data_IF_204372470849
#
_entry.id   IF_204372470849
#
_cell.length_a   1.000
_cell.length_b   1.000
_cell.length_c   1.000
_cell.angle_alpha   90.00
_cell.angle_beta   90.00
_cell.angle_gamma   90.00
#
_symmetry.space_group_name_H-M   'P 1'
#
loop_
_entity.id
_entity.type
_entity.pdbx_description
1 polymer ?
#
# COMPACT_ATOMS: atom_id res chain seq x y z
N UNK A 1 -1.61 -22.99 -15.15
CA UNK A 1 -0.80 -23.05 -13.93
C UNK A 1 -0.08 -22.09 -14.21
N UNK A 2 0.52 -21.32 -13.03
CA UNK A 2 1.19 -19.95 -13.39
C UNK A 2 2.59 -20.61 -12.84
N UNK A 3 3.95 -20.29 -13.99
CA UNK A 3 4.98 -20.20 -13.96
C UNK A 3 5.28 -19.42 -12.72
N UNK A 4 5.95 -19.88 -11.90
CA UNK A 4 6.71 -19.14 -10.19
C UNK A 4 8.51 -19.24 -10.76
N UNK A 5 9.31 -18.07 -10.90
CA UNK A 5 10.63 -18.06 -10.71
C UNK A 5 10.89 -18.14 -9.45
N UNK A 6 11.43 -19.55 -9.11
CA UNK A 6 11.97 -19.57 -7.81
C UNK A 6 13.48 -19.02 -7.99
N UNK A 7 13.78 -18.43 -7.09
CA UNK A 7 14.78 -17.34 -6.90
C UNK A 7 14.96 -15.94 -7.91
N UNK A 8 13.93 -15.61 -8.04
CA UNK A 8 13.98 -14.51 -8.46
C UNK A 8 14.16 -12.85 -7.95
N UNK A 9 15.06 -12.19 -7.95
CA UNK A 9 15.56 -11.03 -7.20
C UNK A 9 14.78 -9.64 -8.18
N UNK A 10 13.73 -9.25 -7.08
CA UNK A 10 12.97 -8.10 -7.80
C UNK A 10 12.97 -7.16 -6.97
N UNK A 11 13.64 -6.05 -7.49
CA UNK A 11 13.81 -4.48 -6.66
C UNK A 11 12.70 -3.42 -7.71
N UNK A 12 11.80 -3.18 -6.34
CA UNK A 12 10.74 -1.75 -6.76
C UNK A 12 10.78 -0.55 -5.77
N UNK A 13 11.34 0.46 -6.83
CA UNK A 13 11.34 2.02 -6.11
C UNK A 13 9.94 2.31 -6.14
N UNK A 14 9.53 2.95 -5.06
CA UNK A 14 8.12 3.44 -4.53
C UNK A 14 8.29 4.99 -4.03
N UNK A 15 7.87 6.11 -4.79
CA UNK A 15 8.41 7.31 -4.35
C UNK A 15 6.47 7.54 -4.19
N UNK A 16 5.92 7.53 -2.98
CA UNK A 16 4.27 8.38 -2.73
C UNK A 16 4.44 9.79 -1.75
N UNK A 17 3.78 11.02 -2.38
CA UNK A 17 3.74 12.13 -2.01
C UNK A 17 2.09 12.13 -1.59
N UNK A 18 2.09 13.03 -0.49
CA UNK A 18 0.69 13.17 0.17
C UNK A 18 1.07 14.88 0.75
N UNK A 19 0.18 15.53 1.28
CA UNK A 19 -0.09 16.89 1.92
C UNK A 19 -1.22 16.21 3.00
N UNK A 20 -0.57 16.98 4.31
CA UNK A 20 -1.36 16.70 5.51
C UNK A 20 -2.82 18.13 5.15
N UNK A 21 -4.04 18.09 5.38
CA UNK A 21 -5.20 18.85 5.29
C UNK A 21 -6.35 18.38 5.85
N UNK A 22 -5.97 19.66 7.02
CA UNK A 22 -7.54 19.09 8.29
C UNK A 22 -7.17 17.78 8.95
N UNK A 23 -5.86 17.27 9.42
CA UNK A 23 -5.57 16.15 10.20
C UNK A 23 -5.77 14.93 8.80
N UNK A 24 -5.91 14.82 7.91
CA UNK A 24 -6.57 13.70 7.21
C UNK A 24 -4.88 14.20 5.86
N UNK A 25 -4.75 12.92 5.47
CA UNK A 25 -3.79 12.90 4.22
C UNK A 25 -4.51 13.01 2.98
N UNK A 26 -3.93 13.94 2.12
CA UNK A 26 -4.43 14.13 1.11
C UNK A 26 -3.00 13.44 -0.44
N UNK A 27 -3.64 12.47 -1.03
CA UNK A 27 -2.91 11.94 -2.28
C UNK A 27 -2.31 13.29 -3.22
N UNK A 28 -1.35 12.86 -3.50
CA UNK A 28 -0.74 14.16 -4.51
C UNK A 28 -0.19 13.29 -5.96
N UNK A 29 0.58 12.15 -5.54
CA UNK A 29 1.02 11.67 -6.13
C UNK A 29 1.88 9.81 -5.58
N UNK A 30 1.79 9.54 -6.93
CA UNK A 30 2.76 7.93 -6.57
C UNK A 30 3.50 7.93 -8.23
N UNK A 31 4.94 7.02 -7.73
CA UNK A 31 5.65 6.98 -9.04
C UNK A 31 6.42 5.25 -8.42
N UNK A 32 6.58 4.60 -9.46
CA UNK A 32 6.70 3.59 -9.16
C UNK A 32 7.78 3.24 -10.34
N UNK A 33 8.52 2.09 -10.08
CA UNK A 33 9.50 1.78 -11.01
C UNK A 33 10.01 0.64 -10.59
N UNK A 34 10.67 -0.63 -11.35
CA UNK A 34 10.78 -1.98 -10.89
C UNK A 34 11.64 -2.46 -12.44
N UNK A 35 12.38 -3.51 -12.00
CA UNK A 35 13.20 -4.58 -13.21
C UNK A 35 11.73 -5.29 -13.12
N UNK A 36 11.70 -6.04 -14.37
CA UNK A 36 10.96 -7.06 -14.69
C UNK A 36 11.81 -7.15 -16.75
N UNK A 37 12.03 -9.06 -16.39
CA UNK A 37 12.79 -9.10 -17.78
C UNK A 37 13.46 -8.69 -18.43
N UNK A 38 15.10 -8.42 -17.36
CA UNK A 38 15.64 -6.94 -17.58
C UNK A 38 15.70 -5.76 -17.98
N UNK A 39 14.23 -5.28 -18.43
CA UNK A 39 13.75 -4.24 -18.20
C UNK A 39 13.19 -3.52 -17.31
N UNK A 40 13.82 -2.32 -17.19
CA UNK A 40 12.84 -1.20 -16.45
C UNK A 40 11.71 -1.10 -16.74
N UNK A 41 10.90 -0.84 -16.14
CA UNK A 41 9.28 -0.66 -16.16
C UNK A 41 8.63 0.22 -15.03
N UNK A 42 7.90 0.79 -15.38
CA UNK A 42 7.83 2.35 -14.59
C UNK A 42 5.94 2.74 -14.55
N UNK A 43 5.25 2.89 -13.31
CA UNK A 43 4.16 3.88 -13.33
C UNK A 43 3.90 5.09 -12.82
N UNK A 44 3.08 5.69 -13.12
CA UNK A 44 2.59 6.54 -12.38
C UNK A 44 1.29 6.99 -11.95
N UNK A 45 0.67 7.64 -11.09
CA UNK A 45 -0.76 8.07 -10.50
C UNK A 45 -0.68 9.34 -10.31
N UNK A 46 -1.44 10.20 -10.69
CA UNK A 46 -1.45 11.64 -10.54
C UNK A 46 -2.46 11.48 -9.43
N UNK A 47 -2.71 12.50 -8.50
CA UNK A 47 -4.31 13.43 -8.14
C UNK A 47 -4.52 14.30 -7.87
N UNK A 48 -5.67 14.36 -8.06
CA UNK A 48 -6.57 16.16 -7.98
C UNK A 48 -7.34 15.90 -6.69
N UNK A 49 -6.88 16.98 -5.94
CA UNK A 49 -8.07 17.31 -4.57
C UNK A 49 -8.04 15.56 -3.43
N UNK A 50 -6.89 15.31 -3.96
CA UNK A 50 -7.06 13.42 -2.73
C UNK A 50 -7.54 12.21 -3.89
N UNK A 51 -8.26 12.97 -5.26
CA UNK A 51 -8.53 11.43 -6.02
C UNK A 51 -7.88 11.56 -7.27
N UNK A 52 -7.83 10.48 -7.51
CA UNK A 52 -7.11 9.51 -8.46
C UNK A 52 -7.53 10.75 -9.73
N UNK A 53 -6.72 10.94 -10.59
CA UNK A 53 -6.88 11.37 -11.98
C UNK A 53 -6.41 10.89 -12.99
N UNK A 54 -4.80 10.43 -12.61
CA UNK A 54 -4.14 9.88 -14.06
C UNK A 54 -3.60 8.66 -13.65
N UNK A 55 -3.66 7.70 -14.75
CA UNK A 55 -2.70 6.49 -14.06
C UNK A 55 -1.88 5.99 -15.95
N UNK A 56 -0.69 5.97 -15.62
CA UNK A 56 0.35 5.59 -16.78
C UNK A 56 0.88 4.51 -16.31
N UNK A 57 0.80 3.49 -16.83
CA UNK A 57 1.97 2.06 -17.00
C UNK A 57 2.69 1.76 -17.68
N UNK A 58 3.74 1.46 -17.91
CA UNK A 58 4.64 0.58 -18.78
C UNK A 58 4.58 -0.30 -18.92
N UNK A 59 3.77 -1.16 -18.28
CA UNK A 59 3.21 -2.96 -17.83
C UNK A 59 2.04 -2.97 -18.79
N UNK A 60 2.10 -3.77 -19.58
CA UNK A 60 0.70 -4.66 -20.95
C UNK A 60 0.13 -5.45 -19.65
N UNK A 61 -1.06 -5.59 -18.95
CA UNK A 61 -1.40 -6.42 -18.61
C UNK A 61 -2.13 -7.53 -19.26
N UNK A 62 -1.33 -8.76 -19.09
CA UNK A 62 -2.08 -10.32 -19.48
C UNK A 62 -3.84 -10.35 -19.89
N UNK A 63 -4.01 -11.10 -21.09
CA UNK A 63 -5.24 -10.85 -21.05
C UNK A 63 -6.14 -11.94 -19.79
N UNK A 64 -5.50 -13.13 -19.39
CA UNK A 64 -5.87 -13.77 -18.05
C UNK A 64 -6.01 -13.19 -17.20
N UNK A 65 -5.20 -11.75 -16.67
CA UNK A 65 -5.43 -10.87 -15.72
C UNK A 65 -6.59 -9.81 -16.28
N UNK A 66 -7.28 -9.15 -16.75
CA UNK A 66 -7.88 -8.30 -17.19
C UNK A 66 -9.08 -8.16 -16.31
N UNK A 67 -9.82 -7.23 -16.08
CA UNK A 67 -10.88 -7.40 -15.37
C UNK A 67 -12.44 -7.55 -15.91
N UNK A 68 -13.01 -8.46 -15.38
CA UNK A 68 -14.39 -8.98 -15.85
C UNK A 68 -14.99 -7.09 -15.25
N UNK A 69 -14.60 -6.59 -14.82
CA UNK A 69 -15.71 -5.53 -13.83
C UNK A 69 -13.96 -3.94 -13.53
N UNK A 70 -13.47 -3.64 -15.22
CA UNK A 70 -12.99 -2.66 -14.67
C UNK A 70 -13.76 -1.10 -14.38
N UNK A 71 -12.60 -0.52 -13.80
CA UNK A 71 -13.09 0.79 -13.00
C UNK A 71 -12.79 2.04 -13.93
N UNK A 72 -13.03 2.88 -14.28
CA UNK A 72 -12.83 4.08 -14.82
C UNK A 72 -12.44 4.95 -13.85
N UNK A 73 -10.76 5.86 -13.78
CA UNK A 73 -10.20 6.07 -12.79
C UNK A 73 -11.36 7.19 -12.15
N UNK A 74 -11.62 8.14 -13.02
CA UNK A 74 -13.21 9.20 -12.75
C UNK A 74 -14.35 8.27 -11.84
N UNK A 75 -13.98 7.93 -11.86
CA UNK A 75 -15.37 7.03 -11.21
C UNK A 75 -14.68 6.33 -9.37
N UNK A 76 -13.49 6.48 -9.51
CA UNK A 76 -12.52 6.23 -8.04
C UNK A 76 -13.20 6.78 -7.19
N UNK A 77 -12.92 8.29 -7.21
CA UNK A 77 -13.12 9.79 -6.62
C UNK A 77 -12.14 9.64 -5.44
N UNK A 78 -13.05 10.81 -4.54
CA UNK A 78 -12.14 11.27 -3.14
C UNK A 78 -11.64 10.28 -2.16
N UNK A 79 -10.83 10.17 -1.23
CA UNK A 79 -10.32 9.18 -0.23
C UNK A 79 -10.12 7.95 -0.86
N UNK A 80 -9.28 7.96 -1.83
CA UNK A 80 -9.00 6.66 -1.93
C UNK A 80 -7.26 6.80 -2.18
N UNK A 81 -6.69 5.91 -1.56
CA UNK A 81 -5.30 6.06 -1.25
C UNK A 81 -4.38 5.41 -2.17
N UNK A 82 -2.87 5.38 -2.67
CA UNK A 82 -2.30 4.37 -3.39
C UNK A 82 -1.72 3.17 -2.48
N UNK A 83 -1.80 2.24 -2.56
CA UNK A 83 -1.17 1.08 -1.97
C UNK A 83 0.22 1.45 -0.77
N UNK A 84 0.76 2.26 -1.17
CA UNK A 84 2.10 2.80 -0.44
C UNK A 84 1.49 3.84 1.12
N UNK A 85 1.16 4.61 0.16
CA UNK A 85 0.13 5.73 1.58
C UNK A 85 -1.12 5.11 2.00
N UNK A 86 -2.00 4.66 1.39
CA UNK A 86 -2.55 3.74 2.20
C UNK A 86 -2.20 2.93 3.61
N UNK A 87 -0.65 2.88 3.22
CA UNK A 87 -0.48 1.89 4.49
C UNK A 87 -0.18 2.79 5.82
N UNK A 88 -0.14 4.69 5.77
CA UNK A 88 -0.41 5.28 6.67
C UNK A 88 -1.27 5.76 7.24
N UNK A 89 -1.76 5.14 8.97
CA UNK A 89 -2.88 5.33 9.70
C UNK A 89 -2.64 6.73 10.12
N UNK A 90 -3.52 7.50 10.02
CA UNK A 90 -4.04 8.81 10.73
C UNK A 90 -4.24 8.97 12.57
N UNK A 91 -3.61 8.76 13.19
CA UNK A 91 -3.88 9.33 14.55
C UNK A 91 -4.63 10.22 15.34
N UNK A 92 -4.95 10.97 14.34
CA UNK A 92 -5.20 12.83 14.80
C UNK A 92 -5.67 12.99 16.54
N UNK A 93 -4.29 12.85 17.16
CA UNK A 93 -3.90 12.89 18.54
C UNK A 93 -5.00 11.73 19.30
N UNK A 94 -5.13 10.48 18.75
CA UNK A 94 -5.52 9.53 19.75
C UNK A 94 -4.42 8.45 19.51
N UNK A 95 -4.65 7.85 20.54
CA UNK A 95 -3.26 6.53 20.63
C UNK A 95 -2.97 5.84 19.73
N UNK A 96 -2.30 5.07 19.86
CA UNK A 96 -1.42 4.30 18.72
C UNK A 96 -2.94 3.04 18.46
N UNK A 97 -3.53 2.72 19.18
CA UNK A 97 -4.41 1.62 18.73
C UNK A 97 -5.76 2.12 18.07
N UNK A 98 -5.98 3.47 17.51
CA UNK A 98 -6.49 4.26 16.77
C UNK A 98 -5.92 3.81 15.16
N UNK A 99 -4.36 3.25 14.97
CA UNK A 99 -3.96 2.68 13.60
C UNK A 99 -5.14 1.64 12.98
N UNK A 100 -5.58 0.94 13.77
CA UNK A 100 -6.53 -0.57 13.94
C UNK A 100 -8.20 -0.02 13.46
N UNK A 101 -8.16 1.52 13.34
CA UNK A 101 -9.55 1.97 13.23
C UNK A 101 -9.51 2.53 11.74
N UNK A 102 -11.05 1.74 10.86
CA UNK A 102 -11.62 2.52 10.14
C UNK A 102 -11.30 1.45 9.12
N UNK A 103 -11.88 2.46 7.85
CA UNK A 103 -11.85 1.59 6.21
C UNK A 103 -11.05 2.59 5.76
N UNK A 104 -10.10 1.71 4.80
CA UNK A 104 -9.64 2.56 3.23
C UNK A 104 -9.81 2.01 2.14
N UNK A 105 -10.42 2.80 1.08
CA UNK A 105 -10.29 2.63 0.18
C UNK A 105 -8.98 2.65 -0.85
N UNK A 106 -8.45 2.06 -1.33
CA UNK A 106 -7.17 1.47 -2.03
C UNK A 106 -7.03 1.54 -3.43
N UNK A 107 -6.72 2.58 -4.39
CA UNK A 107 -6.55 2.31 -5.88
C UNK A 107 -5.03 1.97 -6.21
N UNK A 108 -5.21 1.03 -7.05
CA UNK A 108 -3.50 0.71 -7.95
C UNK A 108 -3.41 1.33 -8.77
N UNK A 109 -4.27 2.09 -9.43
CA UNK A 109 -4.17 2.11 -10.59
C UNK A 109 -5.21 1.46 -11.88
N UNK A 110 -5.52 0.13 -11.06
CA UNK A 110 -6.66 -0.45 -12.01
C UNK A 110 -7.65 -0.64 -11.25
N UNK A 111 -7.37 -1.15 -10.36
CA UNK A 111 -8.17 -2.11 -9.45
C UNK A 111 -8.62 -1.19 -7.40
N UNK A 112 -9.79 -0.94 -7.18
CA UNK A 112 -10.36 -0.42 -6.46
C UNK A 112 -10.47 -1.86 -5.36
N UNK A 113 -9.84 -1.40 -3.89
CA UNK A 113 -10.14 -2.45 -2.85
C UNK A 113 -11.17 -1.61 -1.73
N UNK A 114 -11.41 -1.81 -0.39
CA UNK A 114 -11.84 -1.62 0.77
C UNK A 114 -10.89 -2.22 1.61
N UNK A 115 -10.23 -1.46 2.27
CA UNK A 115 -9.26 -2.42 3.77
C UNK A 115 -10.09 -2.24 4.39
N UNK A 116 -10.38 -2.84 5.33
CA UNK A 116 -10.90 -2.88 7.00
C UNK A 116 -9.88 -2.80 8.00
N UNK A 117 -9.65 -2.47 9.34
CA UNK A 117 -8.63 -2.99 10.12
C UNK A 117 -9.61 -2.92 11.53
N UNK A 118 -9.48 -4.22 11.93
CA UNK A 118 -10.40 -4.84 13.30
C UNK A 118 -9.21 -5.45 13.97
N UNK A 119 -9.79 -6.52 14.88
CA UNK A 119 -8.85 -6.89 16.22
C UNK A 119 -7.99 -6.63 16.82
N UNK A 120 -7.77 -5.13 17.29
CA UNK A 120 -7.00 -4.54 17.16
C UNK A 120 -6.57 -5.54 19.06
N UNK A 121 -5.01 -5.56 18.69
CA UNK A 121 -4.00 -6.34 20.02
C UNK A 121 -3.09 -5.35 20.15
N UNK A 122 -2.73 -4.55 21.57
CA UNK A 122 -1.77 -4.08 21.92
C UNK A 122 -0.43 -5.07 22.10
N UNK A 123 0.57 -4.70 21.29
CA UNK A 123 1.87 -5.53 21.34
C UNK A 123 2.81 -5.26 22.00
N UNK A 124 3.45 -5.14 23.82
CA UNK A 124 4.78 -4.66 23.84
C UNK A 124 5.72 -4.96 23.26
N UNK A 125 6.84 -3.83 23.30
CA UNK A 125 8.41 -3.37 22.83
C UNK A 125 9.06 -4.81 22.50
N UNK A 126 8.91 -5.89 23.62
CA UNK A 126 9.91 -7.21 24.14
C UNK A 126 9.13 -8.12 23.77
N UNK A 127 7.42 -8.64 22.74
CA UNK A 127 7.04 -9.43 22.85
C UNK A 127 7.18 -9.61 20.97
N UNK A 128 7.47 -8.74 20.06
CA UNK A 128 8.08 -9.26 18.80
C UNK A 128 9.09 -9.08 18.44
N UNK A 129 9.46 -9.55 17.73
CA UNK A 129 10.76 -9.84 16.74
C UNK A 129 11.27 -8.71 16.09
N UNK A 130 10.15 -7.80 15.74
CA UNK A 130 10.71 -6.81 14.75
C UNK A 130 12.22 -5.94 14.91
N UNK A 131 13.22 -5.52 13.73
CA UNK A 131 13.88 -5.29 13.96
C UNK A 131 14.12 -3.74 14.46
N UNK A 132 13.00 -3.22 14.98
CA UNK A 132 12.19 -1.83 15.46
C UNK A 132 11.82 -2.66 17.24
N UNK A 133 12.30 -1.97 17.58
CA UNK A 133 11.81 -2.47 19.09
C UNK A 133 11.12 -1.15 20.14
N UNK A 134 10.00 -1.20 19.53
CA UNK A 134 8.84 0.08 19.84
C UNK A 134 7.40 -0.96 20.18
N UNK A 135 6.46 0.17 21.38
CA UNK A 135 5.47 -1.05 20.96
C UNK A 135 4.53 -0.57 19.88
N UNK A 136 3.68 -1.49 19.79
CA UNK A 136 3.04 -2.01 18.58
C UNK A 136 1.35 -2.32 18.88
N UNK A 137 0.98 -2.03 17.77
CA UNK A 137 -0.61 -2.56 17.83
C UNK A 137 -0.63 -3.40 16.84
N UNK A 138 -1.30 -4.65 16.78
CA UNK A 138 -1.65 -5.16 15.96
C UNK A 138 -3.28 -5.31 15.43
N UNK A 139 -3.40 -5.84 14.11
CA UNK A 139 -5.08 -5.90 13.52
C UNK A 139 -4.88 -6.64 12.33
N UNK A 140 -6.28 -7.52 12.56
CA UNK A 140 -6.30 -7.86 11.02
C UNK A 140 -6.77 -6.82 10.67
N UNK A 141 -6.65 -6.83 9.15
CA UNK A 141 -7.03 -6.20 7.96
C UNK A 141 -7.88 -7.47 7.22
N UNK A 142 -9.34 -7.15 6.95
CA UNK A 142 -10.30 -7.25 6.21
C UNK A 142 -10.13 -6.62 4.27
N UNK A 143 -9.58 -7.83 3.68
CA UNK A 143 -9.50 -6.86 2.03
C UNK A 143 -10.94 -7.34 1.17
N UNK A 144 -11.51 -6.51 0.88
CA UNK A 144 -12.64 -6.25 0.13
C UNK A 144 -12.43 -6.05 -1.58
N UNK A 145 -12.62 -6.22 -2.23
CA UNK A 145 -12.29 -6.30 -3.90
C UNK A 145 -13.95 -5.45 -3.99
N UNK A 146 -13.78 -4.28 -4.18
CA UNK A 146 -14.60 -3.08 -5.29
C UNK A 146 -15.33 -3.36 -6.82
N UNK A 147 -13.69 -3.42 -7.32
CA UNK A 147 -13.52 -3.08 -9.06
C UNK A 147 -12.59 -3.09 -9.34
N UNK A 148 -12.17 -3.77 -11.08
CA UNK A 148 -10.77 -3.86 -11.32
C UNK A 148 -10.05 -5.45 -11.70
N UNK A 149 -10.77 -5.97 -10.69
CA UNK A 149 -10.45 -7.42 -10.23
C UNK A 149 -10.85 -8.75 -11.88
N UNK A 150 -10.06 -9.48 -11.86
CA UNK A 150 -10.29 -10.07 -12.77
C UNK A 150 -11.43 -12.13 -12.13
N UNK A 151 -11.97 -12.52 -12.90
CA UNK A 151 -12.88 -13.49 -12.01
C UNK A 151 -12.55 -14.42 -11.49
N UNK A 152 -11.21 -14.61 -11.63
CA UNK A 152 -10.71 -16.30 -10.93
C UNK A 152 -10.39 -15.36 -9.60
N UNK A 153 -10.30 -13.71 -9.49
CA UNK A 153 -9.39 -12.97 -8.46
C UNK A 153 -10.30 -13.04 -7.64
N UNK A 154 -12.18 -12.92 -7.94
CA UNK A 154 -13.36 -12.06 -7.09
C UNK A 154 -13.64 -13.94 -7.02
N UNK A 155 -13.71 -14.46 -7.41
CA UNK A 155 -14.54 -15.70 -6.81
C UNK A 155 -13.65 -16.42 -6.17
N UNK A 156 -12.52 -16.46 -5.85
CA UNK A 156 -11.21 -16.86 -4.62
C UNK A 156 -11.27 -15.31 -3.56
N UNK A 157 -11.91 -14.10 -3.26
CA UNK A 157 -11.49 -13.36 -2.81
C UNK A 157 -11.72 -13.69 -1.33
N UNK A 158 -12.65 -14.75 -0.86
CA UNK A 158 -13.49 -15.53 0.17
C UNK A 158 -12.67 -16.17 0.98
N UNK A 159 -11.30 -16.86 -0.13
CA UNK A 159 -10.91 -18.12 0.55
C UNK A 159 -9.31 -17.17 1.79
N UNK A 160 -9.15 -16.22 0.97
CA UNK A 160 -7.77 -15.19 1.81
C UNK A 160 -8.31 -14.65 3.04
N UNK A 161 -7.73 -15.31 4.31
CA UNK A 161 -7.93 -14.75 5.60
C UNK A 161 -7.33 -13.20 5.77
N UNK A 162 -7.81 -12.36 6.63
CA UNK A 162 -7.51 -11.04 6.88
C UNK A 162 -5.83 -11.36 6.98
N UNK A 163 -5.37 -10.20 6.64
CA UNK A 163 -4.13 -9.90 6.39
C UNK A 163 -3.78 -9.30 7.85
N UNK A 164 -2.96 -10.21 8.66
CA UNK A 164 -2.23 -9.21 9.76
C UNK A 164 -1.15 -7.86 10.14
N UNK A 165 -1.38 -6.76 10.35
CA UNK A 165 -0.07 -6.07 10.02
C UNK A 165 -0.20 -5.57 11.69
N UNK A 166 1.15 -5.04 12.02
CA UNK A 166 1.64 -4.59 13.05
C UNK A 166 2.01 -3.06 13.00
N UNK A 167 1.27 -1.99 13.78
CA UNK A 167 1.85 -0.54 13.14
C UNK A 167 2.40 -0.30 14.35
N UNK A 168 3.39 0.75 14.22
CA UNK A 168 4.22 1.63 15.17
C UNK A 168 4.24 2.85 15.03
N UNK A 169 3.81 3.85 16.14
CA UNK A 169 3.97 5.06 15.75
C UNK A 169 5.46 5.87 14.82
N UNK A 170 4.58 6.64 14.13
CA UNK A 170 5.63 7.55 13.49
C UNK A 170 5.68 9.22 14.10
N UNK A 171 7.16 8.41 15.00
CA UNK A 171 7.07 10.00 16.48
C UNK A 171 6.32 10.52 17.23
N UNK A 172 6.40 12.07 16.27
CA UNK A 172 5.31 12.97 16.50
C UNK A 172 4.34 13.39 15.24
N UNK A 173 4.42 12.53 14.74
CA UNK A 173 4.03 12.82 13.15
C UNK A 173 2.44 13.01 12.96
N UNK A 174 1.67 12.33 14.12
CA UNK A 174 -0.11 11.77 14.11
C UNK A 174 -0.05 10.95 13.51
N UNK A 175 1.06 10.28 12.94
CA UNK A 175 0.58 8.95 11.76
C UNK A 175 1.29 7.96 12.45
N UNK A 176 0.77 6.19 12.12
CA UNK A 176 1.37 5.10 12.79
C UNK A 176 1.49 4.66 11.47
N UNK A 177 2.50 3.38 10.78
CA UNK A 177 2.60 2.72 9.71
C UNK A 177 3.27 1.49 9.82
N UNK A 178 2.73 0.59 9.24
CA UNK A 178 3.29 -1.25 9.73
C UNK A 178 5.11 -0.90 9.90
N UNK A 179 5.01 -1.99 10.91
CA UNK A 179 6.41 -2.36 11.56
C UNK A 179 6.78 -3.94 10.38
N UNK A 180 5.74 -4.42 10.20
CA UNK A 180 5.55 -6.31 10.04
C UNK A 180 4.00 -5.75 9.55
N UNK A 181 3.93 -6.60 7.82
CA UNK A 181 2.40 -7.20 7.75
C UNK A 181 2.46 -8.44 7.13
N UNK A 182 2.02 -9.51 7.59
CA UNK A 182 1.50 -10.68 7.36
C UNK A 182 0.11 -11.45 6.64
N UNK A 183 0.44 -11.95 5.69
CA UNK A 183 -0.61 -12.67 4.96
C UNK A 183 -0.64 -13.78 3.89
N UNK A 184 -1.48 -14.37 3.75
CA UNK A 184 -1.96 -16.14 3.57
C UNK A 184 -2.11 -15.82 1.63
N UNK A 185 -1.13 -16.31 1.04
CA UNK A 185 -1.28 -15.96 -0.32
C UNK A 185 -1.12 -18.11 -1.10
N UNK A 186 -1.48 -17.76 -2.36
CA UNK A 186 -2.03 -19.52 -2.37
C UNK A 186 -0.21 -19.67 -2.79
N UNK A 187 0.60 -19.37 -2.61
CA UNK A 187 1.99 -20.07 -2.07
C UNK A 187 2.92 -20.00 -0.81
N UNK A 188 1.58 -19.72 0.00
CA UNK A 188 2.01 -19.63 1.40
C UNK A 188 2.11 -18.26 1.98
N UNK A 189 2.81 -18.26 3.13
CA UNK A 189 2.91 -17.05 3.90
C UNK A 189 3.93 -15.89 3.38
N UNK A 190 2.84 -14.96 3.04
CA UNK A 190 3.91 -13.41 3.06
C UNK A 190 4.21 -12.75 3.69
N UNK A 191 5.34 -11.99 4.23
CA UNK A 191 5.64 -11.27 4.86
C UNK A 191 6.39 -9.95 4.28
N UNK A 192 5.99 -8.92 4.78
CA UNK A 192 6.35 -7.50 4.25
C UNK A 192 6.78 -6.75 6.11
N UNK A 193 7.96 -6.83 6.04
CA UNK A 193 8.82 -6.47 7.15
C UNK A 193 9.46 -4.69 7.07
N UNK A 194 9.33 -4.02 7.91
CA UNK A 194 10.18 -2.29 8.03
C UNK A 194 11.12 -2.78 8.54
N UNK A 195 12.35 -2.26 7.41
CA UNK A 195 14.02 -3.29 8.03
C UNK A 195 14.27 -1.40 8.30
N UNK A 196 14.28 -0.59 7.97
CA UNK A 196 14.67 1.04 8.20
C UNK A 196 13.25 1.44 8.27
N UNK A 197 12.60 1.99 9.52
CA UNK A 197 11.53 2.48 9.98
C UNK A 197 11.74 3.79 9.45
N UNK A 198 10.68 5.13 9.42
CA UNK A 198 10.53 6.33 9.95
C UNK A 198 11.12 6.95 10.51
N UNK A 199 12.41 7.77 9.78
CA UNK A 199 13.56 8.53 10.60
C UNK A 199 13.17 9.91 10.41
N UNK A 200 13.28 10.72 11.23
CA UNK A 200 12.80 12.06 10.71
C UNK A 200 14.21 12.56 10.45
N UNK A 201 14.19 13.73 9.09
CA UNK A 201 15.18 14.45 8.53
C UNK A 201 14.44 15.80 8.17
N UNK A 202 15.74 16.47 8.64
CA UNK A 202 15.82 17.97 8.08
C UNK A 202 16.44 17.97 6.97
N UNK A 203 16.73 17.19 6.12
CA UNK A 203 17.61 17.08 4.97
C UNK A 203 16.69 16.99 3.86
N UNK A 204 16.29 17.78 3.52
CA UNK A 204 15.18 17.73 1.87
C UNK A 204 16.48 16.12 1.07
N UNK A 205 15.05 15.31 1.17
CA UNK A 205 15.26 14.47 0.25
C UNK A 205 14.98 14.43 -0.97
N UNK A 206 15.64 13.99 -2.03
CA UNK A 206 15.23 14.12 -3.66
C UNK A 206 14.50 12.88 -3.80
N UNK A 207 13.66 12.99 -3.85
CA UNK A 207 12.89 11.66 -3.78
C UNK A 207 12.96 11.05 -5.44
N UNK A 208 13.06 9.78 -5.59
CA UNK A 208 12.75 9.02 -7.69
C UNK A 208 11.94 9.69 -7.59
N UNK A 209 11.99 10.66 -9.11
CA UNK A 209 11.10 11.30 -9.55
C UNK A 209 11.01 10.15 -11.23
N UNK A 210 9.59 9.66 -11.49
CA UNK A 210 9.61 9.23 -12.80
C UNK A 210 10.04 10.40 -14.29
N UNK A 211 10.13 11.31 -13.58
CA UNK A 211 10.20 12.26 -15.13
C UNK A 211 11.33 12.43 -15.24
N UNK A 212 12.15 12.35 -14.50
CA UNK A 212 13.80 11.79 -14.75
C UNK A 212 14.07 11.11 -15.53
N UNK A 213 13.80 9.83 -15.67
CA UNK A 213 13.81 8.55 -16.24
C UNK A 213 12.89 8.49 -17.84
N UNK A 214 11.54 9.31 -18.10
CA UNK A 214 11.01 9.11 -18.95
C UNK A 214 11.25 10.72 -20.29
N UNK A 215 12.38 11.66 -19.33
CA UNK A 215 13.11 12.86 -20.52
C UNK A 215 13.69 12.33 -21.35
N UNK A 216 13.41 12.56 -22.49
CA UNK A 216 14.25 12.50 -23.94
C UNK A 216 15.51 12.47 -23.63
#
# INVERSE_FOLDING_TARGET
AGFGRIAGQSHVVSTTRGARRNGTLVPQRLDLSWTSEDTIKSSYMDYIDGAPHKFVSGYAQPEEFRSKNPIAIENVGVGSFDPFLGLLSPLNGRPLRAACNGTKRIFDGRRLATLTAQDVVFVPPFEHDFPQRRPAVRCSILWQPVAGYSEASLERAAEFPPVHAHFGQISNTGFAAPLDIRGKSRYGWVTIRAIHYFAETMTPFLPFDIREITAP
#
